data_IF_864145183843
#
_entry.id   IF_864145183843
#
_cell.length_a   1.000
_cell.length_b   1.000
_cell.length_c   1.000
_cell.angle_alpha   90.00
_cell.angle_beta   90.00
_cell.angle_gamma   90.00
#
_symmetry.space_group_name_H-M   'P 1'
#
loop_
_entity.id
_entity.type
_entity.pdbx_description
1 polymer ?
#
# COMPACT_ATOMS: atom_id res chain seq x y z
N UNK A 1 3.94 14.42 1.27
CA UNK A 1 3.07 15.72 2.87
C UNK A 1 2.05 15.16 4.02
N UNK A 2 1.52 14.08 2.89
CA UNK A 2 0.46 13.30 3.85
C UNK A 2 0.66 13.54 5.65
N UNK A 3 1.93 12.75 5.61
CA UNK A 3 2.44 12.73 7.17
C UNK A 3 2.48 14.10 8.04
N UNK A 4 2.38 15.74 7.37
CA UNK A 4 2.09 16.29 8.31
C UNK A 4 0.66 16.22 8.81
N UNK A 5 -0.58 15.66 7.78
CA UNK A 5 -1.65 15.33 8.53
C UNK A 5 -2.58 14.14 8.87
N UNK A 6 -1.71 13.06 8.66
CA UNK A 6 -2.14 11.60 9.32
C UNK A 6 -1.26 10.89 10.16
N UNK A 7 0.13 11.57 10.48
CA UNK A 7 0.88 10.76 11.50
C UNK A 7 0.43 10.94 12.88
N UNK A 8 -0.52 12.56 13.11
CA UNK A 8 -0.55 12.48 14.98
C UNK A 8 -2.12 11.54 15.23
N UNK A 9 -1.63 11.35 16.26
CA UNK A 9 -3.24 10.30 16.55
C UNK A 9 -4.43 11.37 17.26
N UNK A 10 -3.77 12.53 17.86
CA UNK A 10 -4.56 13.32 19.00
C UNK A 10 -4.95 14.49 17.54
N UNK A 11 -4.26 14.69 16.81
CA UNK A 11 -4.77 15.84 15.69
C UNK A 11 -4.42 15.69 14.56
N UNK A 12 -5.26 15.76 13.24
CA UNK A 12 -5.12 15.75 12.44
C UNK A 12 -6.55 14.79 11.42
N UNK A 13 -6.24 14.22 9.97
CA UNK A 13 -6.85 13.95 9.44
C UNK A 13 -6.16 12.15 9.48
N UNK A 14 -6.97 10.94 9.50
CA UNK A 14 -6.49 10.01 9.15
C UNK A 14 -6.44 9.39 7.81
N UNK A 15 -5.38 8.80 7.07
CA UNK A 15 -5.02 8.74 5.70
C UNK A 15 -5.89 8.35 5.17
N UNK A 16 -6.67 7.47 5.76
CA UNK A 16 -7.95 6.51 4.91
C UNK A 16 -8.67 7.38 4.33
N UNK A 17 -9.34 8.89 5.02
CA UNK A 17 -9.87 9.90 4.46
C UNK A 17 -9.40 10.51 3.07
N UNK A 18 -8.33 10.65 3.23
CA UNK A 18 -7.07 10.97 1.94
C UNK A 18 -7.31 10.09 0.96
N UNK A 19 -7.13 8.88 1.57
CA UNK A 19 -7.62 7.79 0.22
C UNK A 19 -8.84 7.58 -0.42
N UNK A 20 -9.91 8.31 0.57
CA UNK A 20 -11.87 8.26 0.12
C UNK A 20 -11.69 9.28 -1.48
N UNK A 21 -10.86 10.56 -0.73
CA UNK A 21 -10.65 11.88 -1.58
C UNK A 21 -10.18 11.79 -2.23
N UNK A 22 -8.81 10.72 -2.53
CA UNK A 22 -8.32 10.14 -3.94
C UNK A 22 -9.31 9.87 -4.63
N UNK A 23 -9.40 8.49 -4.44
CA UNK A 23 -10.62 7.61 -5.36
C UNK A 23 -11.70 8.31 -5.87
N UNK A 24 -12.56 9.44 -4.85
CA UNK A 24 -12.88 10.34 -5.76
C UNK A 24 -12.46 11.24 -7.04
N UNK A 25 -11.48 11.70 -6.65
CA UNK A 25 -11.05 12.54 -7.35
C UNK A 25 -10.29 11.89 -8.35
N UNK A 26 -10.77 10.55 -8.61
CA UNK A 26 -10.35 10.03 -9.89
C UNK A 26 -8.82 9.53 -10.04
N UNK A 27 -7.99 9.11 -8.84
CA UNK A 27 -6.57 8.70 -9.25
C UNK A 27 -6.77 7.74 -9.10
N UNK A 28 -5.46 7.05 -10.03
CA UNK A 28 -5.14 5.46 -10.73
C UNK A 28 -4.64 4.96 -9.60
N UNK A 29 -3.35 5.44 -8.57
CA UNK A 29 -2.81 4.61 -7.79
C UNK A 29 -2.57 5.64 -6.64
N UNK A 30 -2.19 5.07 -5.61
CA UNK A 30 -1.42 5.87 -4.28
C UNK A 30 -1.02 5.04 -3.27
N UNK A 31 0.66 5.96 -3.13
CA UNK A 31 0.89 5.47 -1.76
C UNK A 31 0.50 4.91 -1.01
N UNK A 32 0.21 3.82 -0.77
CA UNK A 32 -0.47 3.09 0.71
C UNK A 32 0.25 2.66 1.97
N UNK A 33 1.45 2.99 2.21
CA UNK A 33 2.97 2.20 2.77
C UNK A 33 3.16 1.16 2.61
N UNK A 34 4.17 -0.24 3.79
CA UNK A 34 4.53 -0.81 3.51
C UNK A 34 4.49 -1.73 4.80
N UNK A 35 4.03 -1.00 5.67
CA UNK A 35 4.09 -2.05 7.24
C UNK A 35 4.90 -2.35 7.29
N UNK A 36 6.13 -3.07 6.59
CA UNK A 36 7.77 -3.40 6.96
C UNK A 36 8.40 -2.53 6.89
N UNK A 37 8.20 -1.13 6.12
CA UNK A 37 9.29 -0.63 5.97
C UNK A 37 10.11 0.45 6.18
N UNK A 38 10.53 1.54 6.21
CA UNK A 38 11.31 2.66 7.02
C UNK A 38 9.86 3.50 7.46
N UNK A 39 8.96 3.30 6.46
CA UNK A 39 7.80 4.66 7.45
C UNK A 39 6.98 3.67 8.35
N UNK A 40 6.02 4.75 8.84
CA UNK A 40 5.05 4.34 10.12
C UNK A 40 4.03 3.83 9.21
N UNK A 41 3.07 2.34 9.60
CA UNK A 41 1.91 2.06 9.28
C UNK A 41 1.52 0.68 9.73
N UNK A 42 0.52 1.14 10.38
CA UNK A 42 -0.08 -0.37 11.13
C UNK A 42 -0.68 -1.23 10.00
N UNK A 43 -0.63 -2.98 10.73
CA UNK A 43 -0.93 -3.64 9.75
C UNK A 43 -2.53 -3.53 9.19
N UNK A 44 -3.10 -4.00 10.36
CA UNK A 44 -5.11 -3.86 10.22
C UNK A 44 -5.23 -2.87 10.19
N UNK A 45 -4.79 -1.05 9.86
CA UNK A 45 -5.06 -0.04 9.58
C UNK A 45 -4.80 0.09 8.02
N UNK A 46 -3.42 -0.41 7.90
CA UNK A 46 -3.24 -0.48 6.22
C UNK A 46 -4.34 -1.27 5.56
N UNK A 47 -4.40 -2.89 6.13
CA UNK A 47 -5.36 -3.83 5.41
C UNK A 47 -6.68 -3.03 5.54
N UNK A 48 -7.44 -2.06 6.50
CA UNK A 48 -8.54 -0.98 6.31
C UNK A 48 -8.75 -0.61 5.09
N UNK A 49 -7.69 0.45 4.63
CA UNK A 49 -7.95 1.69 3.78
C UNK A 49 -7.44 1.13 2.38
N UNK A 50 -6.66 -0.10 1.84
CA UNK A 50 -6.50 -1.21 0.87
C UNK A 50 -7.99 -1.69 0.50
N UNK A 51 -8.49 -1.66 1.21
CA UNK A 51 -9.97 -2.53 1.09
C UNK A 51 -10.52 -1.23 0.47
N UNK A 52 -10.75 -0.06 1.20
CA UNK A 52 -12.01 1.72 0.99
C UNK A 52 -11.41 1.61 -0.36
N UNK A 53 -9.66 0.91 -1.04
CA UNK A 53 -9.49 1.80 -2.37
C UNK A 53 -9.94 0.85 -3.21
N UNK A 54 -9.37 -0.23 -2.89
CA UNK A 54 -10.01 -1.66 -3.87
C UNK A 54 -11.44 -2.38 -4.29
N UNK A 55 -11.86 -2.08 -3.41
CA UNK A 55 -13.32 -3.02 -3.01
C UNK A 55 -14.11 -1.77 -3.42
N UNK A 56 -15.57 -2.34 -4.33
CA UNK A 56 -16.62 -1.31 -4.20
C UNK A 56 -17.59 -1.28 -2.82
N UNK A 57 -17.44 -2.34 -2.35
CA UNK A 57 -18.50 -1.83 -0.82
C UNK A 57 -17.66 -2.79 -0.08
N UNK A 58 -17.28 -1.63 1.29
CA UNK A 58 -16.70 -2.40 2.36
C UNK A 58 -17.58 -2.43 3.91
N UNK A 59 -17.49 -3.09 4.31
CA UNK A 59 -18.35 -2.55 5.52
C UNK A 59 -17.44 -2.03 6.65
N UNK A 60 -18.25 -1.57 8.00
CA UNK A 60 -18.17 -0.80 9.12
C UNK A 60 -17.05 -2.32 9.76
N UNK A 61 -15.92 -1.97 9.97
CA UNK A 61 -15.15 -2.66 10.99
C UNK A 61 -13.80 -2.08 11.50
N UNK A 62 -14.33 -2.04 12.92
CA UNK A 62 -13.71 -1.01 14.22
C UNK A 62 -11.92 -1.53 14.13
N UNK A 63 -11.82 -2.65 13.83
CA UNK A 63 -10.51 -3.18 14.09
C UNK A 63 -9.48 -2.96 13.43
N UNK A 64 -10.24 -3.19 11.67
CA UNK A 64 -9.30 -1.78 10.76
C UNK A 64 -9.19 -0.43 10.93
N UNK A 65 -10.05 -0.23 11.76
CA UNK A 65 -10.57 1.67 12.23
C UNK A 65 -11.47 1.95 10.85
N UNK A 66 -12.50 1.46 10.21
CA UNK A 66 -13.71 1.65 9.46
C UNK A 66 -14.78 1.93 10.62
N UNK A 67 -14.78 3.19 10.22
CA UNK A 67 -16.27 3.48 11.11
C UNK A 67 -17.25 3.45 10.74
N UNK A 68 -17.12 3.57 9.31
CA UNK A 68 -18.35 3.60 8.19
C UNK A 68 -18.36 2.29 7.12
N UNK A 69 -19.60 2.12 7.02
CA UNK A 69 -19.80 1.14 6.25
C UNK A 69 -19.69 1.57 4.73
N UNK A 70 -19.35 1.09 3.47
CA UNK A 70 -18.45 2.51 2.43
C UNK A 70 -19.19 1.42 0.72
N UNK A 71 -20.15 2.26 0.21
CA UNK A 71 -20.68 1.28 -1.32
C UNK A 71 -19.72 2.98 -1.99
N UNK A 72 -19.15 2.01 -2.67
CA UNK A 72 -18.46 2.92 -3.82
C UNK A 72 -19.58 2.98 -5.27
N UNK A 73 -20.68 2.12 -5.78
CA UNK A 73 -21.26 2.77 -6.73
C UNK A 73 -20.88 2.24 -8.04
N UNK A 74 -20.16 1.60 -8.05
CA UNK A 74 -18.95 0.83 -9.21
C UNK A 74 -18.53 2.52 -9.65
N UNK A 75 -17.68 3.22 -8.76
CA UNK A 75 -16.15 3.90 -8.50
C UNK A 75 -15.12 3.15 -9.07
N UNK A 76 -14.39 3.09 -9.84
CA UNK A 76 -12.92 2.38 -10.16
C UNK A 76 -12.61 1.95 -9.04
N UNK A 77 -11.50 0.83 -8.93
CA UNK A 77 -10.51 1.06 -7.75
C UNK A 77 -9.40 1.58 -8.11
N UNK A 78 -8.70 2.26 -6.84
CA UNK A 78 -6.79 2.46 -7.02
C UNK A 78 -6.16 1.22 -6.67
N UNK A 79 -5.34 1.91 -7.60
CA UNK A 79 -4.34 0.56 -6.85
C UNK A 79 -3.25 0.89 -6.09
N UNK A 80 -2.67 0.78 -4.61
CA UNK A 80 -1.97 0.52 -4.02
C UNK A 80 -0.93 0.37 -3.98
N UNK A 81 0.27 1.40 -3.66
CA UNK A 81 1.26 1.20 -3.90
C UNK A 81 2.05 0.98 -2.25
N UNK A 82 2.95 0.15 -2.41
CA UNK A 82 3.50 -0.30 -1.24
C UNK A 82 5.43 0.27 -1.34
N UNK A 83 5.58 1.25 -1.32
CA UNK A 83 6.86 2.01 -1.33
C UNK A 83 7.80 2.47 0.03
N UNK A 84 8.80 2.47 -0.29
CA UNK A 84 9.75 3.07 1.48
C UNK A 84 10.19 1.84 2.14
N UNK A 85 11.62 1.88 1.51
CA UNK A 85 12.82 1.48 2.61
C UNK A 85 12.52 -0.27 2.35
N UNK A 86 11.67 -1.07 1.11
CA UNK A 86 11.75 -2.20 1.07
C UNK A 86 12.62 -3.11 -0.04
N UNK A 87 12.60 -4.41 -0.05
CA UNK A 87 13.87 -5.28 -0.39
C UNK A 87 13.66 -6.77 -1.05
N UNK A 88 14.05 -7.35 -1.41
CA UNK A 88 13.74 -8.58 -2.07
C UNK A 88 13.34 -9.85 -0.60
N UNK A 89 13.40 -9.91 0.36
CA UNK A 89 13.28 -10.41 1.64
C UNK A 89 12.04 -10.00 2.08
N UNK A 90 11.62 -8.72 1.78
CA UNK A 90 9.32 -8.40 2.39
C UNK A 90 8.80 -8.85 1.62
N UNK A 91 9.39 -9.11 0.02
CA UNK A 91 8.27 -9.94 -0.87
C UNK A 91 7.05 -10.79 -0.63
N UNK A 92 8.01 -12.05 0.29
CA UNK A 92 6.74 -12.60 0.83
C UNK A 92 5.46 -12.00 1.99
N UNK A 93 5.82 -11.18 2.54
CA UNK A 93 5.04 -10.56 3.32
C UNK A 93 4.49 -9.36 2.52
N UNK A 94 4.99 -8.49 1.75
CA UNK A 94 4.55 -7.92 0.75
C UNK A 94 3.21 -8.29 -0.30
N UNK A 95 3.36 -9.21 -0.81
CA UNK A 95 2.21 -10.29 -1.47
C UNK A 95 1.74 -10.85 -0.36
N UNK A 96 1.54 -10.90 0.77
CA UNK A 96 0.40 -11.35 1.57
C UNK A 96 -0.75 -9.94 2.17
N UNK A 97 -0.30 -8.90 1.97
CA UNK A 97 -0.87 -8.02 2.49
C UNK A 97 -1.15 -7.50 1.61
N UNK A 98 -0.66 -6.89 0.04
CA UNK A 98 -1.02 -6.30 -0.62
C UNK A 98 -1.72 -7.35 -1.57
N UNK A 99 -1.32 -8.18 -1.91
CA UNK A 99 -2.19 -9.24 -3.30
C UNK A 99 -1.65 -8.65 -4.41
N UNK A 100 -2.28 -9.15 -5.18
CA UNK A 100 -1.62 -8.88 -6.82
C UNK A 100 -2.12 -7.90 -7.50
N UNK A 101 -3.08 -7.00 -6.84
CA UNK A 101 -3.48 -6.09 -7.29
C UNK A 101 -2.69 -4.64 -6.65
N UNK A 102 -1.67 -5.02 -6.75
CA UNK A 102 -1.18 -3.63 -5.83
C UNK A 102 0.64 -3.15 -6.97
N UNK A 103 1.35 -2.81 -6.55
CA UNK A 103 2.50 -1.69 -7.11
C UNK A 103 3.76 -1.50 -6.26
N UNK A 104 4.58 -2.71 -6.07
CA UNK A 104 5.92 -3.42 -5.10
C UNK A 104 6.67 -2.01 -5.93
N UNK A 105 7.26 -0.51 -5.48
CA UNK A 105 8.51 -0.37 -5.83
C UNK A 105 9.40 0.07 -4.65
N UNK A 106 10.30 -0.90 -5.60
CA UNK A 106 11.69 -0.66 -4.76
C UNK A 106 12.23 0.75 -5.52
N UNK A 107 13.14 1.73 -4.53
CA UNK A 107 13.81 2.62 -4.82
C UNK A 107 15.30 2.14 -4.63
N UNK A 108 16.04 2.65 -4.38
CA UNK A 108 17.67 3.29 -3.88
C UNK A 108 17.90 1.92 -3.57
N UNK A 109 17.50 0.99 -3.00
CA UNK A 109 18.30 -0.41 -2.49
C UNK A 109 18.48 -1.64 -3.87
N UNK A 110 17.71 -1.00 -5.04
CA UNK A 110 17.95 -1.46 -6.71
C UNK A 110 19.11 -0.96 -7.01
N UNK A 111 19.07 0.23 -7.39
CA UNK A 111 20.62 0.74 -7.15
C UNK A 111 22.35 0.77 -6.60
N UNK A 112 22.04 -0.04 -5.44
CA UNK A 112 22.87 -0.73 -4.45
C UNK A 112 23.24 -1.55 -4.71
N UNK A 113 22.96 -2.66 -5.30
CA UNK A 113 22.89 -4.02 -5.51
C UNK A 113 24.61 -4.27 -6.37
N UNK A 114 25.28 -4.79 -5.29
CA UNK A 114 26.65 -5.00 -6.10
C UNK A 114 26.79 -4.98 -7.18
N UNK A 115 26.01 -5.63 -8.26
CA UNK A 115 25.99 -6.33 -9.37
C UNK A 115 25.83 -5.23 -10.41
N UNK A 116 24.97 -4.26 -10.00
CA UNK A 116 24.42 -3.41 -10.44
C UNK A 116 23.09 -3.25 -11.07
N UNK A 117 22.30 -2.50 -11.42
CA UNK A 117 20.98 -1.82 -11.51
C UNK A 117 20.08 -3.01 -11.68
N UNK A 118 20.20 -3.67 -13.22
CA UNK A 118 19.60 -4.65 -13.85
C UNK A 118 19.41 -5.73 -13.02
N UNK A 119 21.06 -6.47 -12.24
CA UNK A 119 20.34 -7.30 -11.65
C UNK A 119 19.74 -7.23 -10.23
N UNK A 120 19.79 -6.51 -9.80
CA UNK A 120 18.81 -5.96 -9.03
C UNK A 120 17.03 -6.01 -9.18
N UNK A 121 16.91 -4.90 -10.52
CA UNK A 121 15.41 -5.89 -11.36
C UNK A 121 15.13 -7.33 -11.44
N UNK A 122 16.42 -7.76 -11.87
CA UNK A 122 15.96 -9.06 -12.25
C UNK A 122 16.03 -9.97 -10.93
N UNK A 123 16.33 -9.61 -9.61
CA UNK A 123 16.25 -10.05 -8.88
C UNK A 123 14.76 -9.79 -8.20
N UNK A 124 14.56 -8.63 -8.12
CA UNK A 124 13.21 -8.62 -7.56
C UNK A 124 11.66 -9.19 -8.50
N UNK A 125 12.05 -8.71 -9.62
CA UNK A 125 11.21 -9.45 -10.47
C UNK A 125 10.95 -11.12 -10.39
N UNK A 126 12.17 -11.89 -10.29
CA UNK A 126 12.71 -13.35 -9.90
C UNK A 126 11.80 -13.71 -8.73
N UNK A 127 11.82 -13.02 -7.38
CA UNK A 127 11.19 -12.95 -6.13
C UNK A 127 9.73 -13.19 -6.26
N UNK A 128 8.99 -12.23 -7.10
CA UNK A 128 7.65 -11.67 -7.36
C UNK A 128 7.73 -12.95 -8.10
N UNK A 129 8.02 -13.23 -9.17
CA UNK A 129 7.06 -14.49 -10.34
C UNK A 129 7.50 -15.97 -9.52
N UNK A 130 8.45 -16.27 -8.54
CA UNK A 130 8.56 -17.23 -7.63
C UNK A 130 7.53 -17.29 -6.89
N UNK A 131 6.62 -16.66 -5.98
CA UNK A 131 5.86 -16.87 -5.06
C UNK A 131 4.61 -16.86 -5.23
N UNK A 132 4.33 -16.55 -6.77
CA UNK A 132 2.90 -16.95 -7.67
C UNK A 132 2.86 -18.52 -8.13
N UNK A 133 3.66 -19.42 -8.29
CA UNK A 133 3.75 -20.78 -7.89
C UNK A 133 4.43 -21.49 -6.93
#
# INVERSE_FOLDING_TARGET
MHTVIDRQKNHGMHFRVLAKVLRLSSGDHIHSGTVLGKLEGERDITLGFVDLLRDGYTEKDRSRGIYFTQSWVSTPGVLPVASGGIHVWHMLALTKIFEDDSVVQFGWRNFRTPLGECSGCYSESSSSTSMCF
#
